data_IF_287502528084
#
_entry.id   IF_287502528084
#
_cell.length_a   1.000
_cell.length_b   1.000
_cell.length_c   1.000
_cell.angle_alpha   90.00
_cell.angle_beta   90.00
_cell.angle_gamma   90.00
#
_symmetry.space_group_name_H-M   'P 1'
#
loop_
_entity.id
_entity.type
_entity.pdbx_description
1 polymer ?
#
# COMPACT_ATOMS: atom_id res chain seq x y z
N UNK A 1 -70.08 3.67 10.51
CA UNK A 1 -69.11 4.37 10.93
C UNK A 1 -67.99 3.93 11.91
N UNK A 2 -66.81 4.28 11.16
CA UNK A 2 -65.29 3.90 11.96
C UNK A 2 -65.24 4.94 12.88
N UNK A 3 -65.13 3.94 14.30
CA UNK A 3 -64.74 4.62 15.58
C UNK A 3 -62.89 4.19 15.54
N UNK A 4 -62.34 5.53 16.33
CA UNK A 4 -60.66 5.33 16.31
C UNK A 4 -60.62 3.66 17.56
N UNK A 5 -59.32 3.67 17.76
CA UNK A 5 -58.71 4.38 18.79
C UNK A 5 -57.17 3.26 18.66
N UNK A 6 -55.92 3.51 18.72
CA UNK A 6 -54.56 2.74 18.77
C UNK A 6 -54.42 2.61 20.46
N UNK A 7 -53.91 1.72 20.65
CA UNK A 7 -53.16 1.65 21.92
C UNK A 7 -51.91 0.23 21.56
N UNK A 8 -50.60 0.56 22.24
CA UNK A 8 -49.30 -0.03 22.03
C UNK A 8 -48.91 -0.72 23.06
N UNK A 9 -47.86 -1.63 22.53
CA UNK A 9 -47.29 -2.53 22.94
C UNK A 9 -46.72 -3.14 24.83
N UNK A 10 -46.28 -4.36 25.30
CA UNK A 10 -45.58 -4.57 26.23
C UNK A 10 -45.52 -5.86 26.63
N UNK A 11 -43.96 -6.08 26.79
CA UNK A 11 -43.46 -7.52 27.21
C UNK A 11 -43.61 -8.75 27.38
N UNK A 12 -42.91 -9.70 26.57
CA UNK A 12 -41.92 -10.80 27.17
C UNK A 12 -42.51 -12.76 27.35
N UNK A 13 -41.60 -13.20 26.47
CA UNK A 13 -41.06 -14.69 26.18
C UNK A 13 -41.45 -15.99 27.02
N UNK A 14 -41.48 -16.32 26.42
CA UNK A 14 -41.62 -18.25 26.44
C UNK A 14 -40.53 -19.36 25.97
N UNK A 15 -39.98 -20.40 26.81
CA UNK A 15 -38.34 -21.02 25.98
C UNK A 15 -38.71 -22.75 26.35
N UNK A 16 -38.05 -23.22 25.11
CA UNK A 16 -37.89 -23.00 23.87
C UNK A 16 -37.90 -23.89 22.77
N UNK A 17 -36.81 -24.29 21.88
CA UNK A 17 -36.25 -25.74 20.97
C UNK A 17 -36.89 -25.76 19.75
N UNK A 18 -35.69 -25.44 19.35
CA UNK A 18 -34.73 -26.71 17.69
C UNK A 18 -36.26 -26.95 16.96
N UNK A 19 -35.25 -26.24 15.76
CA UNK A 19 -34.99 -27.23 14.46
C UNK A 19 -34.28 -25.84 13.37
N UNK A 20 -33.25 -26.59 13.07
CA UNK A 20 -32.34 -25.80 12.55
C UNK A 20 -32.14 -25.11 10.76
N UNK A 21 -30.96 -23.94 10.39
CA UNK A 21 -30.73 -24.50 9.40
C UNK A 21 -30.77 -23.77 8.20
N UNK A 22 -30.39 -22.89 7.66
CA UNK A 22 -29.80 -22.07 6.60
C UNK A 22 -30.67 -20.46 6.16
N UNK A 23 -29.82 -19.87 6.28
CA UNK A 23 -29.83 -18.40 5.78
C UNK A 23 -28.71 -17.36 5.95
N UNK A 24 -27.56 -18.05 6.27
CA UNK A 24 -26.39 -17.32 6.00
C UNK A 24 -26.04 -17.62 4.76
N UNK A 25 -26.66 -16.21 4.31
CA UNK A 25 -26.35 -15.75 2.58
C UNK A 25 -24.49 -15.69 2.68
N UNK A 26 -23.59 -16.67 1.94
CA UNK A 26 -22.87 -16.41 1.27
C UNK A 26 -22.44 -15.59 0.53
N UNK A 27 -21.73 -14.81 0.98
CA UNK A 27 -20.63 -13.78 0.50
C UNK A 27 -19.30 -13.86 -0.89
N UNK A 28 -19.88 -14.26 -1.86
CA UNK A 28 -18.88 -14.56 -2.67
C UNK A 28 -17.40 -13.91 -2.39
N UNK A 29 -16.31 -14.06 -2.60
CA UNK A 29 -14.99 -13.81 -2.09
C UNK A 29 -14.69 -13.33 -3.66
N UNK A 30 -14.52 -11.75 -3.82
CA UNK A 30 -13.69 -11.74 -5.20
C UNK A 30 -12.37 -12.02 -4.93
N UNK A 31 -11.60 -13.02 -6.34
CA UNK A 31 -10.60 -13.26 -5.76
C UNK A 31 -9.27 -12.53 -6.78
N UNK A 32 -10.27 -12.33 -8.02
CA UNK A 32 -9.04 -11.02 -8.81
C UNK A 32 -9.65 -10.57 -9.48
N UNK A 33 -9.14 -8.88 -9.55
CA UNK A 33 -9.55 -7.97 -10.28
C UNK A 33 -8.31 -7.23 -11.81
N UNK A 34 -8.74 -8.14 -12.82
CA UNK A 34 -8.00 -7.52 -14.42
C UNK A 34 -8.68 -6.13 -14.55
N UNK A 35 -7.61 -4.94 -14.34
CA UNK A 35 -7.76 -3.68 -14.96
C UNK A 35 -7.34 -3.32 -15.97
N UNK A 36 -8.40 -2.29 -16.93
CA UNK A 36 -7.57 -1.92 -18.22
C UNK A 36 -8.28 -0.83 -19.00
N UNK A 37 -7.80 -0.43 -20.20
CA UNK A 37 -8.27 0.73 -20.84
C UNK A 37 -8.50 0.33 -22.08
N UNK A 38 -9.92 0.20 -22.57
CA UNK A 38 -10.36 -0.22 -24.42
C UNK A 38 -10.69 1.45 -25.25
N UNK A 39 -10.39 1.08 -26.54
CA UNK A 39 -10.90 1.56 -26.93
C UNK A 39 -12.05 1.26 -27.97
N UNK A 40 -13.00 1.56 -27.94
CA UNK A 40 -14.14 1.30 -29.21
C UNK A 40 -15.46 2.31 -29.48
N UNK A 41 -15.35 1.92 -30.94
CA UNK A 41 -16.38 3.16 -31.05
C UNK A 41 -16.31 4.42 -31.06
N UNK A 42 -15.00 5.23 -31.33
CA UNK A 42 -14.39 6.35 -31.17
C UNK A 42 -14.50 6.92 -29.19
N UNK A 43 -14.30 5.86 -28.61
CA UNK A 43 -14.66 6.12 -26.96
C UNK A 43 -13.42 5.47 -26.51
N UNK A 44 -13.13 6.11 -25.20
CA UNK A 44 -12.27 4.98 -24.11
C UNK A 44 -13.07 4.73 -22.93
N UNK A 45 -13.26 3.42 -22.44
CA UNK A 45 -13.62 2.67 -21.68
C UNK A 45 -12.40 2.11 -20.82
N UNK A 46 -12.65 1.97 -19.29
CA UNK A 46 -12.18 1.32 -18.39
C UNK A 46 -12.64 0.30 -18.21
N UNK A 47 -12.31 -1.30 -18.33
CA UNK A 47 -12.77 -2.45 -17.51
C UNK A 47 -12.18 -2.95 -16.42
N UNK A 48 -13.15 -3.57 -15.54
CA UNK A 48 -12.56 -3.62 -13.95
C UNK A 48 -13.06 -5.28 -14.39
N UNK A 49 -12.41 -6.12 -14.65
CA UNK A 49 -13.42 -7.52 -14.95
C UNK A 49 -12.82 -8.08 -13.46
N UNK A 50 -13.84 -8.27 -12.83
CA UNK A 50 -13.85 -9.46 -11.67
C UNK A 50 -14.21 -10.69 -11.68
N UNK A 51 -12.86 -11.88 -11.44
CA UNK A 51 -13.12 -13.24 -10.84
C UNK A 51 -14.03 -13.26 -9.57
N UNK A 52 -14.92 -14.35 -9.51
CA UNK A 52 -16.17 -14.18 -8.93
C UNK A 52 -16.21 -16.05 -8.66
N UNK A 53 -15.83 -16.61 -7.57
CA UNK A 53 -15.81 -18.02 -7.63
C UNK A 53 -16.75 -18.08 -6.89
N UNK A 54 -17.74 -18.81 -7.15
CA UNK A 54 -19.02 -20.10 -6.81
C UNK A 54 -18.41 -21.06 -5.94
N UNK A 55 -19.61 -21.75 -4.76
CA UNK A 55 -19.57 -23.00 -4.56
C UNK A 55 -19.22 -24.20 -5.39
N UNK A 56 -19.55 -24.07 -6.42
CA UNK A 56 -19.24 -25.27 -7.58
C UNK A 56 -18.15 -25.29 -8.24
N UNK A 57 -17.16 -24.47 -7.51
CA UNK A 57 -15.50 -24.01 -8.58
C UNK A 57 -15.72 -23.74 -9.43
N UNK A 58 -16.59 -23.34 -10.52
CA UNK A 58 -16.99 -22.41 -11.52
C UNK A 58 -15.93 -20.76 -11.26
N UNK A 59 -15.67 -20.24 -11.69
CA UNK A 59 -15.29 -18.71 -12.34
C UNK A 59 -16.55 -18.14 -13.07
N UNK A 60 -16.98 -16.80 -12.52
CA UNK A 60 -17.74 -16.19 -12.61
C UNK A 60 -17.14 -15.55 -13.00
N UNK A 61 -16.99 -14.59 -14.37
CA UNK A 61 -16.26 -13.44 -14.77
C UNK A 61 -17.25 -12.17 -14.86
N UNK A 62 -17.39 -11.44 -13.83
CA UNK A 62 -18.40 -9.93 -14.33
C UNK A 62 -17.39 -8.98 -15.12
N UNK A 63 -18.14 -8.07 -15.63
CA UNK A 63 -17.06 -7.26 -16.20
C UNK A 63 -17.97 -5.60 -16.37
N UNK A 64 -17.43 -4.77 -15.24
CA UNK A 64 -17.83 -3.47 -15.06
C UNK A 64 -16.71 -2.28 -16.07
N UNK A 65 -17.61 -1.83 -17.13
CA UNK A 65 -17.40 -1.03 -18.17
C UNK A 65 -17.39 0.36 -18.18
N UNK A 66 -16.60 1.78 -17.36
CA UNK A 66 -16.54 3.02 -17.18
C UNK A 66 -15.85 3.85 -18.60
N UNK A 67 -16.99 4.88 -19.43
CA UNK A 67 -16.61 5.59 -20.29
C UNK A 67 -15.45 6.33 -19.30
N UNK A 68 -14.14 6.55 -19.89
CA UNK A 68 -12.98 7.73 -19.55
C UNK A 68 -13.62 8.95 -20.26
N UNK A 69 -14.58 9.48 -19.41
CA UNK A 69 -15.25 10.74 -19.92
C UNK A 69 -14.12 12.02 -20.58
N UNK A 70 -14.63 12.55 -21.73
CA UNK A 70 -13.62 13.57 -21.71
C UNK A 70 -12.10 13.05 -22.55
N UNK A 71 -11.62 11.57 -22.43
CA UNK A 71 -10.58 11.37 -23.32
C UNK A 71 -10.64 10.82 -24.97
N UNK A 72 -9.56 11.63 -25.35
CA UNK A 72 -9.44 11.62 -26.78
C UNK A 72 -8.91 10.43 -27.47
N UNK A 73 -9.64 9.27 -27.13
CA UNK A 73 -9.47 8.00 -28.06
C UNK A 73 -8.57 7.76 -29.61
N UNK A 74 -7.99 9.02 -30.20
CA UNK A 74 -7.40 8.66 -31.32
C UNK A 74 -5.71 8.57 -30.84
N UNK A 75 -5.36 9.41 -29.96
CA UNK A 75 -4.34 9.55 -29.42
C UNK A 75 -4.09 9.00 -27.96
N UNK A 76 -5.18 7.86 -27.30
CA UNK A 76 -5.37 7.69 -25.75
C UNK A 76 -4.23 6.23 -26.39
N UNK A 77 -3.67 5.65 -25.04
CA UNK A 77 -2.62 4.84 -24.96
C UNK A 77 -2.64 4.56 -23.31
N UNK A 78 -2.86 3.57 -23.09
CA UNK A 78 -2.52 2.67 -21.80
C UNK A 78 -1.19 2.70 -21.33
N UNK A 79 -0.62 3.69 -20.30
CA UNK A 79 0.79 3.53 -19.55
C UNK A 79 1.14 2.46 -18.54
N UNK A 80 1.61 1.69 -18.89
CA UNK A 80 2.33 0.37 -17.76
C UNK A 80 3.57 1.00 -16.96
N UNK A 81 3.43 0.65 -15.47
CA UNK A 81 4.93 1.64 -14.68
C UNK A 81 5.76 0.65 -15.75
N UNK A 82 6.99 1.91 -15.79
CA UNK A 82 8.49 1.51 -15.37
C UNK A 82 8.90 0.68 -14.57
N UNK A 83 8.83 -0.69 -15.12
CA UNK A 83 9.19 -1.25 -14.02
C UNK A 83 10.89 -0.87 -14.04
N UNK A 84 11.12 -0.66 -12.64
CA UNK A 84 12.43 0.19 -12.17
C UNK A 84 13.55 -0.43 -12.53
N UNK A 85 14.76 -0.17 -13.19
CA UNK A 85 16.03 -1.24 -13.80
C UNK A 85 16.47 -1.67 -12.30
N UNK A 86 15.89 -1.28 -10.79
CA UNK A 86 16.67 -1.69 -9.78
C UNK A 86 15.27 -2.12 -8.65
N UNK A 87 14.84 -3.37 -9.37
CA UNK A 87 13.70 -4.46 -8.66
C UNK A 87 14.89 -5.61 -8.40
N UNK A 88 15.68 -4.78 -7.49
CA UNK A 88 16.91 -5.60 -6.87
C UNK A 88 15.84 -6.89 -5.44
N UNK A 89 16.93 -7.63 -4.69
CA UNK A 89 16.14 -8.20 -3.92
C UNK A 89 15.41 -7.90 -2.82
N UNK A 90 15.69 -6.73 -3.01
CA UNK A 90 14.36 -5.95 -1.31
C UNK A 90 13.29 -5.34 -1.29
N UNK A 91 12.98 -5.29 -2.86
CA UNK A 91 11.55 -4.70 -2.88
C UNK A 91 10.47 -5.64 -2.94
N UNK A 92 9.22 -5.49 -2.42
CA UNK A 92 8.26 -6.39 -2.10
C UNK A 92 7.67 -6.37 -3.36
N UNK A 93 7.44 -8.17 -3.16
CA UNK A 93 6.60 -8.47 -4.58
C UNK A 93 4.99 -7.98 -5.19
N UNK A 94 4.37 -7.24 -3.70
CA UNK A 94 2.85 -7.00 -3.56
C UNK A 94 3.11 -5.46 -3.84
N UNK A 95 4.14 -4.68 -4.06
CA UNK A 95 3.52 -3.43 -4.20
C UNK A 95 3.71 -3.28 -5.77
N UNK A 96 3.74 -4.02 -6.41
CA UNK A 96 3.73 -3.74 -8.02
C UNK A 96 3.09 -4.89 -8.68
N UNK A 97 2.40 -5.89 -8.14
CA UNK A 97 1.01 -6.51 -8.42
C UNK A 97 -0.03 -5.62 -9.03
N UNK A 98 -0.94 -5.84 -9.49
CA UNK A 98 -1.92 -5.41 -10.12
C UNK A 98 -1.75 -4.05 -11.04
N UNK A 99 -1.16 -3.02 -10.94
CA UNK A 99 -0.67 -2.16 -11.77
C UNK A 99 -0.99 -1.97 -13.32
N UNK A 100 -1.05 -3.10 -13.51
CA UNK A 100 -0.88 -2.71 -14.98
C UNK A 100 -2.47 -2.99 -15.70
N UNK A 101 -2.91 -1.83 -16.44
CA UNK A 101 -4.04 -1.28 -17.22
C UNK A 101 -4.44 0.13 -15.93
N UNK A 102 -4.12 -0.07 -14.85
CA UNK A 102 -4.52 1.29 -14.33
C UNK A 102 -4.44 2.98 -14.46
N UNK A 103 -2.95 2.66 -15.00
CA UNK A 103 -3.18 4.28 -16.03
C UNK A 103 -3.21 4.04 -17.22
N UNK A 104 -3.70 5.54 -18.12
CA UNK A 104 -3.95 5.91 -19.68
C UNK A 104 -3.39 7.14 -19.64
N UNK A 105 -2.98 7.96 -20.82
CA UNK A 105 -2.79 8.96 -21.08
C UNK A 105 -3.53 9.11 -22.39
N UNK A 106 -3.68 10.24 -22.99
CA UNK A 106 -4.01 10.82 -24.06
C UNK A 106 -3.13 11.36 -24.80
N UNK A 107 -2.89 12.62 -25.79
CA UNK A 107 -1.81 13.39 -26.12
C UNK A 107 -1.53 14.78 -25.02
N UNK A 108 -2.93 15.49 -24.29
CA UNK A 108 -2.44 15.88 -23.33
C UNK A 108 -2.91 16.07 -21.93
N UNK A 109 -3.89 14.40 -21.23
CA UNK A 109 -4.05 14.30 -19.81
C UNK A 109 -3.87 13.23 -19.13
N UNK A 110 -3.35 12.56 -18.73
CA UNK A 110 -3.63 11.52 -17.70
C UNK A 110 -4.64 11.25 -16.54
N UNK A 111 -5.32 9.69 -17.18
CA UNK A 111 -6.03 9.14 -16.73
C UNK A 111 -5.84 7.75 -15.83
N UNK A 112 -6.31 7.69 -14.40
CA UNK A 112 -5.99 6.62 -13.32
C UNK A 112 -7.88 5.70 -13.17
N UNK A 113 -7.41 4.74 -13.29
CA UNK A 113 -9.02 4.51 -13.25
C UNK A 113 -10.26 4.94 -13.57
N UNK A 114 -9.96 5.05 -15.19
CA UNK A 114 -11.22 5.74 -15.75
C UNK A 114 -11.58 7.01 -15.59
N UNK A 115 -10.51 7.54 -14.67
CA UNK A 115 -10.80 9.22 -13.92
C UNK A 115 -9.40 10.11 -14.37
N UNK A 116 -9.58 11.03 -14.94
CA UNK A 116 -9.09 12.20 -15.29
C UNK A 116 -8.06 13.28 -14.27
N UNK A 117 -6.49 12.72 -14.39
CA UNK A 117 -5.77 13.22 -12.80
C UNK A 117 -5.73 14.69 -13.09
N UNK A 118 -6.13 15.18 -12.22
CA UNK A 118 -5.85 16.62 -11.93
C UNK A 118 -5.08 17.60 -10.80
N UNK A 119 -4.39 18.47 -11.48
CA UNK A 119 -3.48 19.24 -9.97
C UNK A 119 -4.22 19.79 -9.05
N UNK A 120 -3.66 19.10 -7.43
CA UNK A 120 -3.97 19.72 -5.95
C UNK A 120 -4.56 20.92 -6.07
N UNK A 121 -3.53 21.75 -6.64
CA UNK A 121 -4.10 23.23 -6.67
C UNK A 121 -3.52 23.80 -8.11
N UNK A 122 -3.62 25.23 -8.34
CA UNK A 122 -3.28 25.95 -9.98
C UNK A 122 -2.12 26.61 -9.64
N UNK A 123 -1.33 25.84 -8.93
CA UNK A 123 0.30 26.25 -8.44
C UNK A 123 0.90 25.11 -8.34
N UNK A 124 0.41 23.91 -8.71
CA UNK A 124 0.89 22.69 -9.12
C UNK A 124 1.54 22.53 -10.56
N UNK A 125 2.79 22.27 -10.65
CA UNK A 125 3.20 22.17 -12.54
C UNK A 125 2.37 21.56 -13.26
N UNK A 126 2.11 21.76 -14.42
CA UNK A 126 1.32 20.80 -14.97
C UNK A 126 2.23 19.59 -16.09
N UNK A 127 1.69 18.13 -15.64
CA UNK A 127 2.66 17.23 -15.72
C UNK A 127 2.96 17.49 -17.53
N UNK A 128 4.01 16.98 -17.76
CA UNK A 128 4.81 16.89 -19.37
C UNK A 128 4.19 15.87 -19.66
N UNK A 129 3.00 15.55 -20.35
CA UNK A 129 2.01 13.89 -20.60
C UNK A 129 3.04 13.34 -21.80
N UNK A 130 3.59 14.03 -22.52
CA UNK A 130 4.84 13.68 -23.32
C UNK A 130 6.07 12.78 -23.04
N UNK A 131 6.46 13.35 -21.90
CA UNK A 131 7.48 12.61 -21.31
C UNK A 131 7.40 11.78 -20.32
N UNK A 132 6.19 11.78 -19.97
CA UNK A 132 5.34 11.17 -18.61
C UNK A 132 5.77 9.49 -18.45
N UNK A 133 6.40 9.29 -16.97
CA UNK A 133 6.48 7.82 -16.75
C UNK A 133 5.53 7.15 -15.50
N UNK A 134 5.32 6.30 -15.57
CA UNK A 134 4.83 5.77 -14.40
C UNK A 134 5.75 4.88 -13.39
N UNK A 135 6.01 5.17 -11.90
CA UNK A 135 7.20 4.76 -11.47
C UNK A 135 6.53 3.69 -10.58
N UNK A 136 5.80 4.05 -9.45
CA UNK A 136 4.20 2.76 -8.47
C UNK A 136 2.96 3.52 -9.00
N UNK A 137 1.87 2.46 -8.02
CA UNK A 137 0.69 2.91 -7.83
C UNK A 137 0.29 4.44 -7.73
N UNK A 138 1.15 4.83 -6.80
CA UNK A 138 0.91 6.60 -6.20
C UNK A 138 1.87 7.25 -6.88
N UNK A 139 2.94 7.12 -7.82
CA UNK A 139 3.84 8.15 -8.37
C UNK A 139 4.56 7.94 -9.76
N UNK A 140 4.44 8.82 -9.87
CA UNK A 140 4.47 9.51 -11.35
C UNK A 140 5.55 10.27 -11.40
N UNK A 141 6.18 10.59 -13.18
CA UNK A 141 7.01 11.98 -12.89
C UNK A 141 7.88 12.32 -14.67
N UNK A 142 7.47 13.19 -14.70
CA UNK A 142 7.63 13.55 -16.12
C UNK A 142 9.56 13.66 -15.96
N UNK A 143 9.71 14.91 -17.73
CA UNK A 143 11.13 14.96 -17.14
C UNK A 143 12.18 16.22 -16.10
N UNK A 144 10.81 16.58 -15.60
CA UNK A 144 11.38 17.77 -14.62
C UNK A 144 10.79 17.78 -13.05
N UNK A 145 10.11 16.77 -12.71
CA UNK A 145 9.56 17.02 -11.78
C UNK A 145 8.85 15.32 -11.39
N UNK A 146 8.49 15.13 -10.01
CA UNK A 146 8.18 13.93 -9.54
C UNK A 146 6.86 14.30 -9.30
N UNK A 147 5.49 13.16 -9.25
CA UNK A 147 4.62 13.80 -8.77
C UNK A 147 3.71 12.30 -7.68
N UNK A 148 2.85 12.59 -6.60
CA UNK A 148 2.33 11.87 -6.16
C UNK A 148 0.76 11.98 -6.29
N UNK A 149 0.37 10.78 -6.94
CA UNK A 149 -0.79 10.81 -7.25
C UNK A 149 -1.97 10.06 -6.42
N UNK A 150 -2.71 10.38 -5.79
CA UNK A 150 -3.74 10.31 -4.58
C UNK A 150 -5.00 10.99 -4.63
N UNK A 151 -5.49 11.14 -3.85
CA UNK A 151 -7.22 11.36 -3.31
C UNK A 151 -7.42 12.34 -2.53
N UNK A 152 -6.65 13.62 -3.65
CA UNK A 152 -6.38 15.09 -2.66
C UNK A 152 -7.99 15.66 -2.72
N UNK A 153 -7.96 16.33 -1.28
CA UNK A 153 -8.83 16.26 -0.37
C UNK A 153 -10.52 16.20 -0.64
N UNK A 154 -11.18 14.30 -0.39
CA UNK A 154 -12.10 13.70 -0.69
C UNK A 154 -13.14 14.05 -2.26
N UNK A 155 -13.10 12.78 -2.99
CA UNK A 155 -13.75 12.97 -4.01
C UNK A 155 -13.20 13.23 -5.44
N UNK A 156 -11.89 13.25 -5.73
CA UNK A 156 -11.19 13.06 -6.91
C UNK A 156 -10.14 12.78 -6.72
N UNK A 157 -9.29 11.76 -7.69
CA UNK A 157 -8.03 11.56 -7.82
C UNK A 157 -7.21 12.78 -8.73
N UNK A 158 -6.03 13.09 -7.74
CA UNK A 158 -5.30 13.88 -8.44
C UNK A 158 -4.28 14.13 -7.91
N UNK A 159 -3.06 14.84 -8.72
CA UNK A 159 -1.62 14.95 -7.93
C UNK A 159 -1.04 16.78 -7.52
N UNK A 160 -0.22 16.10 -6.76
CA UNK A 160 0.55 16.81 -6.11
C UNK A 160 2.39 16.76 -6.86
N UNK A 161 2.89 17.84 -6.84
CA UNK A 161 4.03 18.15 -6.69
C UNK A 161 5.18 17.53 -5.46
N UNK A 162 6.24 16.52 -5.86
CA UNK A 162 7.38 15.65 -4.71
C UNK A 162 8.50 16.36 -4.34
N UNK A 163 8.47 17.27 -3.91
CA UNK A 163 9.93 18.00 -3.79
C UNK A 163 11.43 17.04 -3.74
N UNK A 164 11.28 16.18 -4.62
CA UNK A 164 12.75 15.47 -4.97
C UNK A 164 13.71 16.30 -5.53
N UNK A 165 15.20 15.56 -4.92
CA UNK A 165 16.33 16.55 -5.10
C UNK A 165 16.67 15.66 -6.61
N UNK A 166 16.40 15.06 -7.12
CA UNK A 166 16.85 14.62 -8.54
C UNK A 166 15.74 13.56 -9.36
N UNK A 167 14.76 13.73 -9.91
CA UNK A 167 13.54 13.02 -10.83
C UNK A 167 14.20 12.12 -11.32
N UNK A 168 15.26 12.29 -11.92
CA UNK A 168 15.67 10.91 -13.03
C UNK A 168 16.19 9.77 -12.59
N UNK A 169 16.93 10.25 -10.97
CA UNK A 169 17.30 8.57 -10.09
C UNK A 169 16.08 8.75 -9.03
N UNK A 170 15.04 9.03 -8.51
CA UNK A 170 14.38 8.96 -8.14
C UNK A 170 13.15 7.15 -8.46
N UNK A 171 13.37 6.93 -7.06
CA UNK A 171 12.72 5.06 -6.99
C UNK A 171 11.81 4.53 -5.64
N UNK A 172 10.61 4.06 -6.21
CA UNK A 172 9.96 3.63 -5.16
C UNK A 172 10.42 2.47 -4.36
N UNK A 173 10.90 2.16 -3.63
CA UNK A 173 11.08 1.05 -2.75
C UNK A 173 10.26 0.26 -2.64
N UNK A 174 8.94 0.46 -1.49
CA UNK A 174 7.78 0.02 -0.98
C UNK A 174 6.92 1.23 -0.84
N UNK A 175 5.70 0.87 -0.81
CA UNK A 175 4.78 1.56 -0.30
C UNK A 175 4.89 2.92 0.95
N UNK A 176 5.82 2.57 1.62
CA UNK A 176 6.10 3.42 2.59
C UNK A 176 7.77 4.41 2.40
N UNK A 177 8.80 4.07 1.52
CA UNK A 177 9.97 4.36 1.18
C UNK A 177 10.38 4.58 -0.16
N UNK A 178 10.62 5.92 -0.33
CA UNK A 178 11.72 6.21 -1.45
C UNK A 178 12.69 7.11 -1.42
N UNK A 179 13.52 6.81 -2.81
CA UNK A 179 14.76 7.49 -2.37
C UNK A 179 15.43 8.14 -3.94
N UNK A 180 16.23 9.15 -3.78
CA UNK A 180 17.00 9.65 -5.15
C UNK A 180 18.19 9.47 -4.68
N UNK A 181 19.14 9.55 -5.78
CA UNK A 181 20.84 9.47 -5.70
C UNK A 181 21.26 10.74 -4.54
N UNK A 182 20.60 11.24 -4.17
CA UNK A 182 20.78 12.56 -2.82
C UNK A 182 19.36 12.37 -1.85
N UNK A 183 18.97 11.57 -1.58
CA UNK A 183 17.73 12.22 -0.54
C UNK A 183 17.20 10.75 -0.27
N UNK A 184 16.34 10.26 1.14
CA UNK A 184 15.66 9.25 1.23
C UNK A 184 14.14 9.91 1.66
N UNK A 185 13.58 9.14 1.46
CA UNK A 185 11.88 9.66 2.00
C UNK A 185 11.00 8.93 2.18
N UNK A 186 10.32 9.06 3.27
CA UNK A 186 9.15 8.07 4.06
C UNK A 186 7.56 8.95 3.17
N UNK A 187 6.79 7.97 3.36
CA UNK A 187 5.29 8.12 2.31
C UNK A 187 4.34 7.84 3.47
N UNK A 188 4.24 8.89 4.45
CA UNK A 188 3.26 8.17 5.33
C UNK A 188 1.75 8.21 4.88
N UNK A 189 1.20 7.60 5.06
CA UNK A 189 -0.73 7.66 5.20
C UNK A 189 -1.31 8.33 6.41
N UNK A 190 -1.88 9.33 6.88
CA UNK A 190 -2.90 10.12 7.73
C UNK A 190 -4.15 9.32 7.95
N UNK A 191 -4.69 8.82 7.00
CA UNK A 191 -5.91 8.06 7.25
C UNK A 191 -6.78 8.64 6.00
N UNK A 192 -6.34 9.92 5.53
CA UNK A 192 -7.05 10.42 4.42
C UNK A 192 -6.44 10.87 3.14
N UNK A 193 -5.11 11.10 3.65
CA UNK A 193 -3.88 11.17 2.28
C UNK A 193 -2.65 10.73 2.64
N UNK A 194 -1.62 10.32 1.51
CA UNK A 194 -0.35 10.33 1.69
C UNK A 194 0.46 11.52 1.55
N UNK A 195 2.06 11.27 2.13
CA UNK A 195 2.74 12.43 1.93
C UNK A 195 3.75 12.09 1.39
N UNK A 196 4.58 12.74 1.26
CA UNK A 196 6.46 12.64 0.92
C UNK A 196 7.37 13.37 1.81
N UNK A 197 7.81 13.03 3.18
CA UNK A 197 8.62 13.50 3.90
C UNK A 197 10.25 13.08 3.97
N UNK A 198 11.02 13.91 3.58
CA UNK A 198 12.19 14.04 3.23
C UNK A 198 13.17 13.70 4.83
N UNK A 199 13.70 12.28 4.54
CA UNK A 199 14.39 11.93 5.60
C UNK A 199 16.07 12.81 5.85
N UNK A 200 16.11 13.78 6.62
CA UNK A 200 17.66 13.82 7.20
C UNK A 200 18.49 12.89 7.57
N UNK A 201 19.79 13.08 7.30
CA UNK A 201 21.30 12.15 7.87
C UNK A 201 20.92 10.59 7.23
N UNK A 202 20.71 10.55 6.39
CA UNK A 202 20.37 8.93 6.04
C UNK A 202 21.39 8.94 4.27
N UNK A 203 22.15 7.97 4.14
CA UNK A 203 22.72 7.96 3.22
C UNK A 203 22.00 7.32 2.08
N UNK A 204 21.91 7.58 0.95
CA UNK A 204 20.64 7.17 -0.16
C UNK A 204 21.53 5.50 -1.00
N UNK A 205 23.05 5.95 -0.73
CA UNK A 205 23.40 4.73 -1.70
C UNK A 205 23.34 3.11 -1.16
N UNK A 206 23.54 3.91 0.57
CA UNK A 206 23.27 2.46 1.58
C UNK A 206 22.13 2.00 1.77
N UNK A 207 20.77 2.81 1.38
CA UNK A 207 19.37 2.83 2.14
C UNK A 207 18.90 1.80 1.14
N UNK A 208 18.13 1.00 2.25
CA UNK A 208 17.69 -0.26 2.06
C UNK A 208 16.67 -0.51 3.37
N UNK A 209 15.61 -1.44 3.00
CA UNK A 209 14.78 -2.14 3.49
C UNK A 209 15.29 -3.47 4.15
N UNK A 210 14.97 -3.16 5.53
CA UNK A 210 15.39 -4.32 6.41
C UNK A 210 14.13 -5.50 6.56
N UNK A 211 13.27 -5.09 6.40
CA UNK A 211 11.76 -6.18 6.17
C UNK A 211 10.94 -5.72 7.80
N UNK A 212 10.10 -6.47 7.90
CA UNK A 212 9.01 -6.12 8.43
C UNK A 212 9.07 -5.90 9.88
N UNK A 213 8.83 -4.93 10.55
CA UNK A 213 8.94 -4.71 11.64
C UNK A 213 8.06 -4.79 12.78
N UNK A 214 6.50 -4.66 12.52
CA UNK A 214 5.17 -4.94 13.33
C UNK A 214 4.35 -4.28 12.43
N UNK A 215 3.22 -4.88 12.90
CA UNK A 215 1.44 -4.10 12.88
C UNK A 215 0.45 -4.64 12.49
N UNK A 216 -0.60 -3.77 11.87
CA UNK A 216 -1.77 -4.64 11.54
C UNK A 216 -1.84 -5.06 10.45
N UNK A 217 -2.89 -5.58 9.54
CA UNK A 217 -3.55 -5.82 8.20
C UNK A 217 -2.40 -4.58 7.07
N UNK A 218 -2.79 -3.76 6.89
CA UNK A 218 -2.54 -2.89 5.98
C UNK A 218 -1.26 -1.96 6.92
N UNK A 219 -1.70 -1.40 7.89
CA UNK A 219 -0.74 -0.51 8.67
C UNK A 219 0.44 -1.70 9.12
N UNK A 220 1.61 -1.15 7.88
CA UNK A 220 2.28 -2.34 8.50
C UNK A 220 3.81 -1.27 8.47
N UNK A 221 4.26 -1.66 9.43
CA UNK A 221 6.09 -0.43 9.66
C UNK A 221 7.04 -1.65 8.94
N UNK A 222 8.27 -0.73 9.01
CA UNK A 222 8.95 -1.63 8.53
C UNK A 222 10.72 -1.11 8.85
N UNK A 223 11.14 -2.15 9.55
CA UNK A 223 12.64 -1.86 9.49
C UNK A 223 13.44 -1.38 8.52
N UNK A 224 14.38 -0.45 8.76
CA UNK A 224 14.95 0.22 6.94
C UNK A 224 16.40 0.74 7.58
N UNK A 225 17.57 0.90 6.81
CA UNK A 225 18.99 1.49 7.39
C UNK A 225 19.66 1.28 6.24
N UNK A 226 20.67 2.63 6.24
CA UNK A 226 21.58 2.72 5.82
C UNK A 226 23.23 2.65 6.69
N UNK A 227 24.46 2.49 6.06
CA UNK A 227 25.78 2.19 6.41
C UNK A 227 25.83 2.23 7.84
N UNK A 228 25.26 3.10 8.56
CA UNK A 228 25.53 3.92 9.91
C UNK A 228 24.39 3.91 11.28
N UNK A 229 23.24 3.69 10.15
CA UNK A 229 21.58 4.13 11.02
C UNK A 229 21.17 2.77 11.03
N UNK A 230 19.81 2.19 11.43
CA UNK A 230 18.99 1.25 11.53
C UNK A 230 17.37 2.36 12.11
N UNK A 231 16.38 2.66 11.65
CA UNK A 231 15.48 2.78 11.73
C UNK A 231 13.99 1.66 11.70
N UNK A 232 13.51 1.84 12.95
CA UNK A 232 12.10 1.24 13.15
C UNK A 232 10.84 2.51 12.21
N UNK A 233 10.29 2.41 11.08
CA UNK A 233 9.64 3.60 10.41
C UNK A 233 10.56 4.69 10.17
N UNK A 234 10.12 5.86 10.97
CA UNK A 234 10.93 7.27 10.61
C UNK A 234 11.93 7.23 11.72
N UNK A 235 12.25 6.08 12.98
CA UNK A 235 12.40 6.86 14.15
C UNK A 235 13.57 5.77 14.13
N UNK A 236 14.85 6.61 14.23
CA UNK A 236 16.10 5.79 14.79
C UNK A 236 16.48 4.95 15.85
N UNK A 237 16.92 3.52 15.83
CA UNK A 237 17.45 2.51 16.88
C UNK A 237 18.18 3.14 17.30
N UNK A 238 18.20 3.56 18.93
CA UNK A 238 19.74 4.03 19.21
C UNK A 238 20.53 3.17 19.76
N UNK A 239 22.23 3.21 19.32
CA UNK A 239 22.77 2.26 19.17
C UNK A 239 22.45 1.07 18.65
N UNK A 240 22.38 0.70 17.61
CA UNK A 240 21.88 -0.63 16.91
C UNK A 240 23.06 -0.32 15.62
N UNK A 241 23.91 -1.68 15.58
CA UNK A 241 24.93 -2.12 14.60
C UNK A 241 24.40 -2.32 13.41
N UNK A 242 23.79 -1.12 12.54
CA UNK A 242 23.61 -1.38 10.95
C UNK A 242 23.85 -2.56 10.17
N UNK A 243 25.29 -2.33 10.36
CA UNK A 243 26.17 -3.91 9.96
C UNK A 243 25.75 -4.93 9.98
N UNK A 244 24.82 -5.40 10.93
CA UNK A 244 24.85 -6.80 11.79
C UNK A 244 22.95 -6.93 11.88
N UNK A 245 22.42 -5.96 12.35
CA UNK A 245 21.25 -5.81 12.41
C UNK A 245 19.98 -6.92 11.52
N UNK A 246 19.53 -7.25 11.89
CA UNK A 246 18.47 -8.24 11.03
C UNK A 246 17.62 -9.03 11.65
N UNK A 247 16.72 -9.18 11.21
CA UNK A 247 15.40 -10.04 11.88
C UNK A 247 15.44 -11.40 11.99
N UNK A 248 14.80 -11.88 12.97
CA UNK A 248 14.95 -12.94 13.89
C UNK A 248 13.89 -14.09 13.31
N UNK A 249 12.63 -13.10 13.97
CA UNK A 249 11.03 -14.03 13.57
C UNK A 249 10.07 -13.24 13.46
N UNK A 250 8.74 -13.04 13.20
CA UNK A 250 7.52 -12.72 13.07
C UNK A 250 6.94 -13.17 14.07
N UNK A 251 6.38 -12.84 15.08
CA UNK A 251 5.27 -12.99 16.61
C UNK A 251 3.81 -12.64 16.10
N UNK A 252 2.66 -13.29 16.43
CA UNK A 252 1.37 -12.90 16.44
C UNK A 252 1.38 -12.71 17.98
N UNK A 253 1.24 -11.31 18.08
CA UNK A 253 1.03 -10.11 19.46
C UNK A 253 -0.50 -10.48 20.33
N UNK A 254 -1.67 -10.88 19.06
CA UNK A 254 -2.81 -11.21 19.40
C UNK A 254 -3.58 -12.03 18.84
N UNK A 255 -3.33 -13.63 18.97
CA UNK A 255 -3.56 -14.61 18.05
C UNK A 255 -4.91 -15.39 18.34
N UNK A 256 -5.75 -14.61 19.84
CA UNK A 256 -7.40 -14.59 19.63
C UNK A 256 -8.27 -13.51 19.08
N UNK A 257 -7.75 -12.69 17.92
CA UNK A 257 -8.16 -11.76 17.78
C UNK A 257 -7.66 -10.94 16.72
N UNK A 258 -8.28 -9.99 16.26
CA UNK A 258 -7.43 -9.28 14.91
C UNK A 258 -5.59 -9.69 15.24
N UNK A 259 -5.08 -10.33 14.02
CA UNK A 259 -3.71 -10.26 13.96
C UNK A 259 -3.19 -9.15 14.26
N UNK A 260 -1.95 -9.28 15.10
CA UNK A 260 -1.17 -7.89 14.96
C UNK A 260 0.13 -8.75 15.15
N UNK A 261 1.06 -8.55 14.01
CA UNK A 261 2.51 -8.89 13.79
C UNK A 261 3.44 -8.35 14.83
N UNK A 262 4.14 -8.57 15.43
CA UNK A 262 5.36 -8.25 15.86
C UNK A 262 6.68 -8.71 15.01
N UNK A 263 7.68 -8.43 15.45
CA UNK A 263 8.91 -8.89 14.60
C UNK A 263 10.10 -9.21 16.39
N UNK A 264 10.65 -10.06 16.18
CA UNK A 264 12.25 -10.17 16.73
C UNK A 264 13.20 -9.43 15.71
N UNK A 265 14.00 -9.10 16.03
CA UNK A 265 15.73 -8.74 15.45
C UNK A 265 16.69 -8.47 16.48
N UNK A 266 17.58 -8.48 16.27
CA UNK A 266 18.87 -8.49 16.59
C UNK A 266 20.18 -7.69 15.84
N UNK A 267 21.01 -7.09 16.60
CA UNK A 267 22.58 -6.79 16.11
C UNK A 267 23.58 -7.85 16.51
N UNK A 268 24.81 -7.50 16.29
CA UNK A 268 25.62 -8.21 16.90
C UNK A 268 25.95 -7.79 18.87
N UNK A 269 24.73 -6.81 19.38
CA UNK A 269 25.26 -7.03 20.80
C UNK A 269 24.29 -6.98 21.35
N UNK A 270 22.79 -6.90 20.94
CA UNK A 270 21.39 -6.94 21.40
C UNK A 270 20.36 -7.65 20.25
N UNK A 271 19.17 -7.89 21.61
CA UNK A 271 18.01 -8.48 20.81
C UNK A 271 17.16 -7.12 20.87
N UNK A 272 16.19 -7.03 20.09
CA UNK A 272 15.37 -6.04 19.85
C UNK A 272 13.67 -7.08 19.80
N UNK A 273 12.21 -6.29 20.17
CA UNK A 273 11.26 -6.27 20.08
C UNK A 273 10.20 -5.54 19.46
N UNK A 274 9.20 -5.48 18.80
CA UNK A 274 8.42 -4.10 19.05
C UNK A 274 9.24 -3.17 18.54
N UNK A 275 9.56 -3.02 17.12
CA UNK A 275 9.84 -2.11 16.94
C UNK A 275 11.38 -0.97 17.07
N UNK A 276 12.74 -2.15 17.86
CA UNK A 276 13.49 -1.17 18.57
C UNK A 276 13.57 -1.24 20.20
N UNK A 277 12.11 -2.02 20.88
CA UNK A 277 12.27 -1.91 22.26
C UNK A 277 13.75 -3.25 22.47
N UNK A 278 14.80 -2.23 23.31
CA UNK A 278 15.83 -3.77 23.66
C UNK A 278 15.24 -4.41 24.79
N UNK A 279 15.43 -5.65 24.51
CA UNK A 279 15.48 -6.91 25.25
C UNK A 279 16.82 -7.06 26.54
N UNK A 280 16.40 -6.77 27.37
CA UNK A 280 17.57 -6.91 28.68
C UNK A 280 17.41 -8.06 29.03
N UNK A 281 19.13 -8.81 29.19
CA UNK A 281 19.37 -9.88 29.96
C UNK A 281 19.80 -11.04 28.88
N UNK A 282 18.73 -10.89 26.97
CA UNK A 282 19.23 -11.58 26.31
C UNK A 282 20.15 -11.15 25.64
N UNK A 283 21.03 -12.48 25.29
CA UNK A 283 22.12 -12.25 24.19
C UNK A 283 21.72 -12.40 22.72
N UNK A 284 22.61 -11.98 21.54
CA UNK A 284 21.97 -12.41 20.21
C UNK A 284 21.96 -13.71 19.79
N UNK A 285 23.11 -14.49 20.51
CA UNK A 285 23.00 -15.61 20.11
C UNK A 285 21.70 -17.22 20.66
N UNK A 286 21.17 -15.95 21.79
CA UNK A 286 20.45 -17.06 22.62
C UNK A 286 18.98 -16.78 21.21
N UNK A 287 19.13 -16.00 20.66
CA UNK A 287 17.64 -15.80 19.62
C UNK A 287 17.85 -16.19 18.09
N UNK A 288 17.25 -17.29 18.10
CA UNK A 288 17.32 -18.33 17.11
C UNK A 288 16.22 -18.37 15.91
N UNK A 289 16.36 -18.34 14.57
CA UNK A 289 15.38 -18.57 13.67
C UNK A 289 14.80 -19.16 13.62
N UNK A 290 13.28 -19.30 13.65
CA UNK A 290 12.27 -20.43 13.82
C UNK A 290 12.18 -21.26 15.47
N UNK A 291 13.13 -20.70 16.54
CA UNK A 291 12.73 -21.17 17.98
C UNK A 291 12.92 -19.74 18.86
N UNK A 292 11.93 -18.30 19.05
CA UNK A 292 12.23 -17.30 19.59
C UNK A 292 12.12 -17.20 21.15
N UNK A 293 11.92 -18.51 21.62
CA UNK A 293 11.64 -18.57 23.00
C UNK A 293 13.14 -18.68 23.64
N UNK A 294 14.29 -18.05 22.98
CA UNK A 294 15.32 -17.64 23.24
C UNK A 294 15.70 -16.24 23.19
N UNK A 295 14.73 -15.50 22.74
CA UNK A 295 14.44 -14.32 22.15
C UNK A 295 13.67 -13.57 23.38
N UNK A 296 12.99 -13.86 24.25
CA UNK A 296 12.06 -13.83 25.44
C UNK A 296 13.39 -13.57 26.79
N UNK A 297 12.94 -12.54 27.85
CA UNK A 297 13.72 -12.16 28.47
C UNK A 297 13.06 -13.42 29.84
N UNK A 298 13.81 -14.28 30.63
CA UNK A 298 14.25 -15.31 31.29
C UNK A 298 13.58 -14.46 32.94
#
# INVERSE_FOLDING_TARGET
>A
MKKHTIIIIIALVLIIAGAGWWNVKYRPTPQEAITGHVVKNGKVYYDVVMQVQWDDNKIHQQIHEFEVVGADAKTFTSVSVERGVNAEADTDPQTFAGLSGRYGKDKARIFSEGNEILPASSSTPAIDVSTLKIISELFVRDAQHVYLVDSVPVNRIGYMEVPVLDPNTFMVLNRQYAKDAQAVYYIPFDGAVYSVVKMSGLDPKTFHIVGFCGGAEMYREYYVADARTVLAKDTPIAGADSATFRIVGLVDKNPDGMSITGSYSIDKNRVYKDCGEVVSGVSPAQCIAGNLKGCERK
#
